data_IF_397381469304
#
_entry.id   IF_397381469304
#
_cell.length_a   1.000
_cell.length_b   1.000
_cell.length_c   1.000
_cell.angle_alpha   90.00
_cell.angle_beta   90.00
_cell.angle_gamma   90.00
#
_symmetry.space_group_name_H-M   'P 1'
#
loop_
_entity.id
_entity.type
_entity.pdbx_description
1 polymer ?
#
# COMPACT_ATOMS: atom_id res chain seq x y z
N UNK A 1 -9.65 3.80 -6.98
CA UNK A 1 -8.70 3.97 -8.09
C UNK A 1 -9.38 2.87 -8.75
N UNK A 2 -9.45 3.23 -9.98
CA UNK A 2 -9.95 2.42 -10.81
C UNK A 2 -10.19 1.15 -11.15
N UNK A 3 -8.62 1.07 -11.31
CA UNK A 3 -8.18 -0.71 -11.42
C UNK A 3 -9.11 -1.40 -10.19
N UNK A 4 -8.95 -1.02 -9.25
CA UNK A 4 -9.73 -2.01 -7.74
C UNK A 4 -11.09 -1.95 -8.03
N UNK A 5 -12.07 -1.16 -8.22
CA UNK A 5 -12.99 -0.57 -9.08
C UNK A 5 -13.55 -1.75 -10.41
N UNK A 6 -12.58 -1.72 -10.82
CA UNK A 6 -12.84 -2.60 -12.15
C UNK A 6 -13.30 -3.97 -12.02
N UNK A 7 -12.23 -4.83 -10.43
CA UNK A 7 -13.14 -5.79 -10.20
C UNK A 7 -13.86 -6.12 -9.42
N UNK A 8 -14.54 -5.31 -9.28
CA UNK A 8 -16.01 -5.28 -8.47
C UNK A 8 -16.52 -4.82 -7.22
N UNK A 9 -14.66 -4.14 -6.56
CA UNK A 9 -14.84 -3.89 -5.43
C UNK A 9 -15.39 -2.58 -4.95
N UNK A 10 -15.98 -2.30 -3.93
CA UNK A 10 -16.18 -1.04 -3.33
C UNK A 10 -15.16 -0.11 -2.89
N UNK A 11 -14.98 0.81 -3.61
CA UNK A 11 -13.84 1.55 -3.16
C UNK A 11 -14.08 2.68 -2.49
N UNK A 12 -13.99 3.37 -1.27
CA UNK A 12 -13.97 5.09 -1.07
C UNK A 12 -12.85 5.69 -0.46
N UNK A 13 -12.49 6.72 -0.98
CA UNK A 13 -11.25 7.68 -0.79
C UNK A 13 -11.66 7.95 0.63
N UNK A 14 -11.06 7.82 1.39
CA UNK A 14 -11.01 8.66 2.56
C UNK A 14 -10.24 10.33 2.80
N UNK A 15 -9.60 10.36 1.53
CA UNK A 15 -8.93 11.79 2.22
C UNK A 15 -7.47 12.04 1.94
N UNK A 16 -6.33 12.66 2.04
CA UNK A 16 -5.10 12.70 2.45
C UNK A 16 -4.47 12.01 4.01
N UNK A 17 -3.79 11.18 3.93
CA UNK A 17 -3.19 10.70 4.96
C UNK A 17 -2.08 11.93 5.45
N UNK A 18 -2.20 12.46 6.74
CA UNK A 18 -1.54 13.19 7.69
C UNK A 18 -0.67 12.23 8.22
N UNK A 19 0.63 12.54 8.39
CA UNK A 19 1.94 11.81 8.19
C UNK A 19 1.94 11.01 8.24
N UNK A 20 1.86 10.37 6.88
CA UNK A 20 2.23 9.32 6.06
C UNK A 20 3.74 8.61 6.80
N UNK A 21 3.57 7.21 6.28
CA UNK A 21 4.72 6.70 6.98
C UNK A 21 6.25 6.48 6.25
N UNK A 22 5.74 6.75 4.34
CA UNK A 22 6.73 6.95 3.46
C UNK A 22 6.45 8.34 2.87
N UNK A 23 7.88 8.52 2.46
CA UNK A 23 7.74 10.35 1.69
C UNK A 23 6.28 9.80 0.72
N UNK A 24 6.20 10.85 0.23
CA UNK A 24 5.22 10.90 -1.18
C UNK A 24 4.05 11.17 -0.63
N UNK A 25 2.43 11.45 -1.58
CA UNK A 25 1.47 11.77 -1.45
C UNK A 25 0.46 10.85 -1.16
N UNK A 26 0.11 10.39 0.63
CA UNK A 26 -0.60 9.69 1.24
C UNK A 26 -2.02 9.44 0.69
N UNK A 27 -2.67 8.75 0.70
CA UNK A 27 -3.89 8.98 0.38
C UNK A 27 -4.97 7.27 0.92
N UNK A 28 -5.73 7.38 2.14
CA UNK A 28 -5.91 6.57 2.60
C UNK A 28 -7.35 6.03 2.16
N UNK A 29 -7.96 4.88 1.64
CA UNK A 29 -8.88 3.96 0.93
C UNK A 29 -9.76 3.19 1.94
N UNK A 30 -10.59 2.63 1.48
CA UNK A 30 -11.55 1.69 2.33
C UNK A 30 -11.66 0.77 0.94
N UNK A 31 -11.59 -0.50 1.42
CA UNK A 31 -11.54 -1.64 -0.22
C UNK A 31 -12.41 -2.59 0.70
N UNK A 32 -13.98 -2.80 -0.02
CA UNK A 32 -14.62 -3.85 0.92
C UNK A 32 -14.66 -3.47 2.57
N UNK A 33 -14.62 -2.12 3.19
CA UNK A 33 -14.19 -2.37 4.69
C UNK A 33 -13.45 -2.88 4.75
N UNK A 34 -11.88 -2.59 4.47
CA UNK A 34 -10.20 -3.13 4.49
C UNK A 34 -9.86 -2.06 4.37
N UNK A 35 -9.09 -1.46 5.06
CA UNK A 35 -8.15 -0.04 5.07
C UNK A 35 -6.92 -0.10 3.97
N UNK A 36 -6.59 1.15 3.46
CA UNK A 36 -5.51 0.57 2.55
C UNK A 36 -5.00 2.22 2.24
N UNK A 37 -3.69 2.19 2.13
CA UNK A 37 -2.80 3.30 1.82
C UNK A 37 -2.32 3.60 0.70
N UNK A 38 -2.27 4.21 0.44
CA UNK A 38 -1.95 4.74 -0.98
C UNK A 38 -0.91 5.84 -1.09
N UNK A 39 0.21 5.50 -1.65
CA UNK A 39 1.55 6.42 -1.65
C UNK A 39 1.64 7.05 -3.26
N UNK A 40 1.96 8.27 -3.85
CA UNK A 40 2.11 8.17 -5.01
C UNK A 40 3.16 9.15 -5.66
N UNK A 41 3.93 8.99 -6.35
CA UNK A 41 5.40 9.73 -6.54
C UNK A 41 5.56 10.65 -7.72
N UNK A 42 6.17 11.55 -7.56
CA UNK A 42 6.33 12.77 -9.27
C UNK A 42 6.93 12.24 -9.76
N UNK A 43 7.81 11.04 -9.45
CA UNK A 43 8.68 10.39 -10.43
C UNK A 43 9.70 9.29 -10.02
N UNK A 44 9.87 8.47 -11.00
CA UNK A 44 11.20 7.10 -10.51
C UNK A 44 11.92 7.29 -9.10
N UNK A 45 12.87 8.58 -9.67
CA UNK A 45 13.43 8.50 -8.63
C UNK A 45 12.66 8.82 -6.89
N UNK A 46 11.69 9.16 -6.84
CA UNK A 46 10.95 9.26 -5.77
C UNK A 46 10.57 8.11 -5.24
N UNK A 47 9.95 7.60 -6.56
CA UNK A 47 9.30 6.26 -6.36
C UNK A 47 10.26 5.06 -5.37
N UNK A 48 11.73 4.96 -6.01
CA UNK A 48 12.74 4.32 -5.88
C UNK A 48 13.17 4.36 -4.36
N UNK A 49 13.00 5.81 -4.08
CA UNK A 49 13.89 6.51 -2.66
C UNK A 49 12.92 5.57 -1.66
N UNK A 50 11.53 5.23 -1.80
CA UNK A 50 10.65 5.40 -0.80
C UNK A 50 10.70 3.58 -0.79
N UNK A 51 11.12 3.01 -1.88
CA UNK A 51 11.20 1.44 -1.93
C UNK A 51 12.06 1.36 -1.14
N UNK A 52 13.25 2.21 -1.23
CA UNK A 52 14.57 1.74 -0.37
C UNK A 52 14.29 1.70 1.09
N UNK A 53 13.22 2.19 1.62
CA UNK A 53 12.99 2.55 3.22
C UNK A 53 12.22 1.01 3.66
N UNK A 54 11.62 0.04 2.79
CA UNK A 54 11.11 -0.81 2.70
C UNK A 54 11.84 -2.00 2.80
N UNK A 55 11.80 -2.70 4.55
CA UNK A 55 12.51 -3.70 4.57
C UNK A 55 11.83 -5.42 3.86
N UNK A 56 12.41 -6.40 3.36
CA UNK A 56 11.59 -7.69 2.77
C UNK A 56 10.28 -8.15 4.36
N UNK A 57 10.63 -7.79 5.00
CA UNK A 57 9.51 -8.43 6.00
C UNK A 57 8.66 -7.17 6.42
N UNK A 58 8.24 -6.29 5.89
CA UNK A 58 7.17 -5.37 6.03
C UNK A 58 7.70 -3.97 6.82
N UNK A 59 8.77 -4.04 7.58
CA UNK A 59 9.73 -3.24 8.88
C UNK A 59 10.16 -1.54 7.74
N UNK A 60 10.32 -0.79 8.18
CA UNK A 60 10.61 0.25 7.55
C UNK A 60 12.25 1.06 7.88
N UNK A 61 12.65 0.99 7.06
CA UNK A 61 14.32 2.12 8.30
C UNK A 61 13.92 2.79 8.80
N UNK A 62 14.39 2.86 9.69
CA UNK A 62 14.84 4.46 11.00
C UNK A 62 13.59 4.56 11.86
N UNK A 63 12.22 3.15 11.19
CA UNK A 63 11.23 3.74 12.27
C UNK A 63 10.34 2.58 12.45
N UNK A 64 10.32 2.40 13.88
CA UNK A 64 9.61 1.15 14.81
C UNK A 64 8.75 1.28 14.45
N UNK A 65 7.21 0.53 14.10
CA UNK A 65 6.72 -0.16 14.09
C UNK A 65 5.68 -1.02 14.53
N UNK A 66 4.83 -1.15 15.41
CA UNK A 66 3.96 -2.18 15.63
C UNK A 66 2.76 -2.32 15.26
N UNK A 67 2.77 -3.34 14.08
CA UNK A 67 1.65 -3.45 13.21
C UNK A 67 0.34 -4.31 14.27
N UNK A 68 -0.40 -3.66 13.97
CA UNK A 68 -1.91 -4.44 14.13
C UNK A 68 -2.22 -6.09 13.62
N UNK A 69 -1.47 -5.88 12.54
CA UNK A 69 -1.73 -6.69 11.54
C UNK A 69 -0.86 -7.14 10.60
N UNK A 70 -1.33 -8.26 9.56
CA UNK A 70 0.16 -8.95 8.85
C UNK A 70 -0.20 -7.76 7.52
N UNK A 71 1.62 -6.67 7.53
CA UNK A 71 1.34 -5.85 6.57
C UNK A 71 1.91 -6.07 5.53
N UNK A 72 1.17 -5.76 4.21
CA UNK A 72 1.08 -6.27 2.89
C UNK A 72 1.78 -5.09 1.79
N UNK A 73 2.94 -5.01 1.38
CA UNK A 73 3.08 -3.84 0.45
C UNK A 73 3.61 -4.14 -1.21
N UNK A 74 2.50 -3.26 -1.76
CA UNK A 74 2.95 -3.80 -3.55
C UNK A 74 3.33 -2.58 -3.96
N UNK A 75 4.13 -2.62 -5.14
CA UNK A 75 4.11 -1.24 -6.08
C UNK A 75 4.16 -1.66 -7.77
N UNK A 76 3.54 -0.32 -8.35
CA UNK A 76 3.26 -0.66 -9.32
C UNK A 76 3.44 1.08 -9.82
N UNK A 77 4.49 1.10 -10.70
CA UNK A 77 4.86 1.91 -11.27
C UNK A 77 5.10 3.23 -10.49
N UNK A 78 4.70 4.62 -10.18
CA UNK A 78 5.05 5.50 -9.14
C UNK A 78 4.00 5.58 -7.94
N UNK A 79 3.60 4.06 -7.70
CA UNK A 79 2.73 4.31 -6.47
C UNK A 79 2.89 2.49 -5.87
N UNK A 80 2.84 2.92 -4.57
CA UNK A 80 3.12 2.29 -3.52
C UNK A 80 2.01 1.75 -2.54
N UNK A 81 1.59 0.65 -2.46
CA UNK A 81 0.17 0.34 -1.78
C UNK A 81 0.33 -0.38 -0.47
N UNK A 82 0.11 0.13 0.54
CA UNK A 82 -0.12 -0.55 2.13
C UNK A 82 -1.19 -1.31 2.73
N UNK A 83 -1.36 -2.58 2.82
CA UNK A 83 -2.58 -3.47 3.48
C UNK A 83 -1.94 -4.05 4.80
N UNK A 84 -2.88 -3.73 6.01
CA UNK A 84 -2.37 -4.56 6.72
C UNK A 84 -3.91 -5.06 7.47
N UNK A 85 -3.64 -6.36 7.39
CA UNK A 85 -4.90 -7.49 7.12
C UNK A 85 -4.70 -8.51 6.53
N UNK A 86 -5.63 -9.74 6.49
CA UNK A 86 -5.64 -10.78 6.34
C UNK A 86 -6.33 -11.61 5.39
N UNK A 87 -7.05 -10.54 4.68
CA UNK A 87 -8.20 -10.54 3.78
C UNK A 87 -8.09 -11.09 2.36
N UNK A 88 -7.54 -12.23 2.45
CA UNK A 88 -7.15 -13.02 0.86
C UNK A 88 -8.09 -12.11 -0.69
N UNK A 89 -9.03 -11.94 -0.20
CA UNK A 89 -10.34 -11.18 -1.18
C UNK A 89 -9.11 -9.74 -1.48
N UNK A 90 -9.00 -8.92 -0.71
CA UNK A 90 -8.00 -7.99 -0.75
C UNK A 90 -6.85 -7.89 -1.40
N UNK A 91 -6.02 -9.39 -0.52
CA UNK A 91 -4.68 -9.27 -0.98
C UNK A 91 -4.56 -10.01 -2.09
N UNK A 92 -5.48 -10.58 -2.64
CA UNK A 92 -5.14 -11.47 -4.33
C UNK A 92 -5.93 -10.16 -5.07
N UNK A 93 -6.35 -9.53 -4.67
CA UNK A 93 -7.28 -7.53 -5.75
C UNK A 93 -6.15 -7.08 -6.14
N UNK A 94 -5.32 -6.87 -4.77
CA UNK A 94 -4.24 -5.85 -5.39
C UNK A 94 -2.81 -6.88 -5.47
N UNK A 95 -2.32 -7.95 -5.88
CA UNK A 95 -1.78 -8.25 -6.88
C UNK A 95 -2.47 -8.46 -7.94
N UNK A 96 -3.61 -9.19 -7.84
CA UNK A 96 -3.63 -8.89 -9.44
C UNK A 96 -4.04 -7.58 -10.40
N UNK A 97 -3.91 -6.26 -9.52
CA UNK A 97 -4.10 -4.84 -9.84
C UNK A 97 -2.73 -3.98 -10.14
N UNK A 98 -2.09 -4.77 -9.26
CA UNK A 98 -0.61 -3.66 -8.79
C UNK A 98 0.17 -4.76 -8.98
N UNK A 99 0.59 -6.09 -8.95
CA UNK A 99 1.43 -7.03 -8.91
C UNK A 99 1.75 -7.96 -8.13
N UNK A 100 2.73 -8.66 -7.91
CA UNK A 100 3.13 -9.42 -6.74
C UNK A 100 3.86 -8.72 -5.58
N UNK A 101 2.99 -8.79 -4.07
CA UNK A 101 3.54 -8.88 -3.06
C UNK A 101 4.81 -8.24 -3.08
N UNK A 102 5.27 -7.22 -2.76
CA UNK A 102 7.00 -6.77 -2.70
C UNK A 102 7.65 -6.63 -1.65
N UNK A 103 6.97 -6.62 -0.20
CA UNK A 103 7.63 -6.72 1.40
C UNK A 103 6.03 -7.39 2.43
N UNK A 104 6.55 -7.21 3.24
CA UNK A 104 5.82 -7.25 4.64
C UNK A 104 5.60 -8.99 4.68
N UNK A 105 4.58 -9.58 5.51
CA UNK A 105 4.39 -10.74 6.11
C UNK A 105 3.24 -11.47 4.93
N UNK A 106 3.87 -12.82 4.80
CA UNK A 106 3.01 -13.91 3.94
C UNK A 106 1.77 -14.90 4.17
#
# INVERSE_FOLDING_TARGET
>A
MKALRSYGLKVRVMGAIEDPLLPGRGTALIVNGADIQVFEYVDNNAVQAALAMINPDGSLVDVDIDWDGSPHFYHSGRIIALYVGDNETITKALTKTLGTQIAGWQ
#
